data_IF_245286305668
#
_entry.id   IF_245286305668
#
_cell.length_a   1.000
_cell.length_b   1.000
_cell.length_c   1.000
_cell.angle_alpha   90.00
_cell.angle_beta   90.00
_cell.angle_gamma   90.00
#
_symmetry.space_group_name_H-M   'P 1'
#
loop_
_entity.id
_entity.type
_entity.pdbx_description
1 polymer ?
#
# COMPACT_ATOMS: atom_id res chain seq x y z
N UNK A 1 -4.25 3.35 13.92
CA UNK A 1 -3.10 2.76 13.65
C UNK A 1 -2.65 2.42 12.05
N UNK A 2 -2.63 2.47 11.12
CA UNK A 2 -3.03 2.02 10.17
C UNK A 2 -1.90 0.63 9.31
N UNK A 3 -0.64 0.44 9.85
CA UNK A 3 0.43 -0.50 9.69
C UNK A 3 0.19 -1.06 10.91
N UNK A 4 1.04 -2.04 10.73
CA UNK A 4 2.30 -2.84 12.35
C UNK A 4 3.13 -2.75 11.02
N UNK A 5 3.95 -2.49 11.60
CA UNK A 5 5.52 -2.26 11.73
C UNK A 5 6.43 -3.32 11.67
N UNK A 6 6.74 -4.65 11.43
CA UNK A 6 7.80 -5.20 11.78
C UNK A 6 9.15 -4.39 12.71
N UNK A 7 9.60 -5.14 13.77
CA UNK A 7 10.73 -4.01 14.37
C UNK A 7 11.95 -4.03 13.51
N UNK A 8 11.95 -5.06 12.33
CA UNK A 8 13.59 -5.20 11.38
C UNK A 8 12.64 -5.08 10.11
N UNK A 9 13.22 -4.42 8.93
CA UNK A 9 13.03 -5.12 7.79
C UNK A 9 14.72 -5.18 7.09
N UNK A 10 15.10 -6.48 6.37
CA UNK A 10 16.16 -6.59 6.23
C UNK A 10 16.93 -7.07 4.63
N UNK A 11 15.97 -6.75 3.41
CA UNK A 11 16.03 -6.27 2.41
C UNK A 11 14.49 -5.75 1.55
N UNK A 12 14.72 -4.81 0.35
CA UNK A 12 14.13 -4.74 -0.52
C UNK A 12 14.19 -4.94 -1.48
N UNK A 13 13.32 -5.81 -2.19
CA UNK A 13 12.96 -6.37 -3.22
C UNK A 13 12.47 -5.75 -4.41
N UNK A 14 12.49 -5.21 -5.49
CA UNK A 14 12.21 -5.54 -6.79
C UNK A 14 11.78 -6.10 -7.38
N UNK A 15 10.18 -5.97 -8.29
CA UNK A 15 9.82 -6.93 -9.34
C UNK A 15 8.78 -6.68 -10.50
N UNK A 16 9.36 -6.98 -11.14
CA UNK A 16 8.04 -6.93 -12.54
C UNK A 16 7.28 -8.05 -12.41
N UNK A 17 5.80 -7.71 -11.91
CA UNK A 17 4.58 -8.48 -10.95
C UNK A 17 3.53 -9.39 -12.34
N UNK A 18 3.48 -10.53 -12.44
CA UNK A 18 3.34 -11.25 -11.41
C UNK A 18 4.86 -12.40 -11.95
N UNK A 19 5.93 -11.62 -11.66
CA UNK A 19 7.36 -12.02 -12.12
C UNK A 19 8.55 -11.96 -11.20
N UNK A 20 9.71 -12.23 -11.75
CA UNK A 20 11.20 -12.23 -11.61
C UNK A 20 11.57 -10.74 -10.73
N UNK A 21 12.21 -11.29 -9.65
CA UNK A 21 12.94 -10.01 -8.95
C UNK A 21 14.12 -9.66 -9.75
N UNK A 22 13.93 -8.14 -9.81
CA UNK A 22 14.59 -7.18 -10.80
C UNK A 22 16.10 -6.93 -10.14
N UNK A 23 15.52 -6.30 -8.77
CA UNK A 23 16.16 -5.87 -7.78
C UNK A 23 15.99 -6.35 -6.14
N UNK A 24 17.56 -6.04 -5.67
CA UNK A 24 17.03 -6.04 -4.13
C UNK A 24 18.08 -5.19 -3.78
N UNK A 25 17.80 -4.83 -2.52
CA UNK A 25 19.22 -3.79 -1.70
C UNK A 25 19.01 -4.38 -0.49
N UNK A 26 19.94 -4.41 0.11
CA UNK A 26 20.44 -4.67 1.72
C UNK A 26 19.37 -3.08 2.53
N UNK A 27 18.67 -3.39 3.92
CA UNK A 27 18.20 -2.29 4.08
C UNK A 27 19.14 -2.24 5.98
N UNK A 28 18.44 -3.58 6.04
CA UNK A 28 19.23 -3.22 7.73
C UNK A 28 18.65 -2.62 8.60
N UNK A 29 17.42 -2.02 8.47
CA UNK A 29 16.59 -0.85 8.71
C UNK A 29 15.98 -1.50 10.29
N UNK A 30 16.05 -0.84 11.47
CA UNK A 30 15.21 -1.56 12.60
C UNK A 30 13.62 -0.10 12.92
N UNK A 31 13.04 -0.14 13.52
CA UNK A 31 11.94 0.17 14.17
C UNK A 31 11.89 -0.10 15.59
N UNK A 32 12.27 1.05 16.13
CA UNK A 32 12.45 0.26 17.54
C UNK A 32 10.81 0.65 18.35
N UNK A 33 10.49 -0.52 18.60
CA UNK A 33 9.52 -0.73 19.38
C UNK A 33 9.29 -0.67 20.75
N UNK A 34 8.97 -0.43 21.74
CA UNK A 34 8.90 0.22 22.59
C UNK A 34 7.03 -0.26 23.44
N UNK A 35 7.10 -1.32 24.04
CA UNK A 35 6.12 -1.75 24.46
C UNK A 35 5.03 -0.54 25.52
N UNK A 36 4.20 -0.32 25.51
CA UNK A 36 2.82 -1.22 25.04
C UNK A 36 2.46 -0.39 23.42
N UNK A 37 2.83 0.59 22.70
CA UNK A 37 2.16 1.01 21.80
C UNK A 37 3.18 1.02 20.47
N UNK A 38 2.91 0.52 19.16
CA UNK A 38 3.36 0.47 18.37
C UNK A 38 3.98 1.79 17.63
N UNK A 39 5.10 1.82 17.38
CA UNK A 39 5.71 2.97 16.81
C UNK A 39 5.51 2.80 15.21
N UNK A 40 5.19 4.13 14.94
CA UNK A 40 4.98 4.14 13.01
C UNK A 40 6.50 5.05 12.75
N UNK A 41 6.81 3.75 12.19
CA UNK A 41 8.54 3.97 11.40
C UNK A 41 8.15 4.19 9.57
N UNK A 42 9.05 5.38 9.67
CA UNK A 42 9.33 5.53 8.22
C UNK A 42 10.80 5.26 7.56
N UNK A 43 11.35 5.17 6.89
CA UNK A 43 12.37 5.02 6.31
C UNK A 43 12.50 5.11 4.73
N UNK A 44 13.35 5.94 4.11
CA UNK A 44 13.82 6.73 3.16
C UNK A 44 15.03 5.67 2.77
N UNK A 45 14.74 5.07 1.53
CA UNK A 45 15.71 4.56 0.96
C UNK A 45 16.00 4.79 -0.39
N UNK A 46 16.90 5.20 -1.02
CA UNK A 46 17.32 5.68 -2.53
C UNK A 46 17.42 4.57 -3.24
N UNK A 47 16.79 4.44 -4.47
CA UNK A 47 16.19 3.30 -5.34
C UNK A 47 16.64 4.33 -6.76
N UNK A 48 17.90 3.63 -7.50
CA UNK A 48 18.06 3.33 -8.97
C UNK A 48 17.73 2.25 -9.81
N UNK A 49 16.81 2.50 -10.65
CA UNK A 49 16.43 1.00 -11.60
C UNK A 49 16.12 1.27 -12.95
N UNK A 50 17.48 0.37 -13.52
CA UNK A 50 17.43 0.72 -14.90
C UNK A 50 16.34 -0.33 -15.69
N UNK A 51 15.56 0.36 -16.37
CA UNK A 51 14.38 0.08 -17.43
C UNK A 51 14.85 -0.14 -18.54
N UNK A 52 16.27 -0.22 -19.00
CA UNK A 52 16.58 -0.54 -19.86
C UNK A 52 16.50 -2.16 -20.02
N UNK A 53 15.66 -2.45 -21.31
CA UNK A 53 15.75 -4.17 -21.96
C UNK A 53 13.92 -4.41 -21.04
N UNK A 54 13.19 -3.69 -20.18
CA UNK A 54 12.36 -3.67 -19.65
C UNK A 54 11.08 -4.14 -20.61
N UNK A 55 10.07 -4.49 -20.59
CA UNK A 55 9.15 -4.67 -21.80
C UNK A 55 8.16 -3.07 -21.33
N UNK A 56 8.22 -2.39 -22.63
CA UNK A 56 7.83 -1.06 -22.72
C UNK A 56 6.31 -0.75 -22.84
N UNK A 57 5.44 -0.01 -21.96
CA UNK A 57 4.17 0.90 -21.46
C UNK A 57 4.17 0.27 -20.05
N UNK A 58 2.37 0.24 -19.76
CA UNK A 58 2.60 -0.23 -17.79
C UNK A 58 2.60 -1.42 -17.28
N UNK A 59 3.40 -1.62 -16.80
CA UNK A 59 3.63 -2.55 -16.12
C UNK A 59 3.63 -2.06 -14.25
N UNK A 60 3.15 -3.48 -13.73
CA UNK A 60 3.19 -3.20 -12.21
C UNK A 60 4.41 -3.81 -11.70
N UNK A 61 5.08 -2.45 -10.78
CA UNK A 61 6.46 -2.54 -10.08
C UNK A 61 5.65 -3.17 -8.46
N UNK A 62 6.57 -4.37 -8.10
CA UNK A 62 6.02 -4.67 -6.66
C UNK A 62 7.46 -4.40 -6.09
N UNK A 63 7.29 -3.66 -4.72
CA UNK A 63 7.87 -2.81 -3.77
C UNK A 63 7.60 -3.93 -2.99
N UNK A 64 8.74 -5.14 -2.51
CA UNK A 64 8.54 -5.74 -1.87
C UNK A 64 9.81 -5.48 -0.14
N UNK A 65 9.15 -5.59 1.01
CA UNK A 65 9.58 -5.53 2.21
C UNK A 65 10.13 -7.08 2.78
N UNK A 66 11.19 -7.67 3.10
CA UNK A 66 11.23 -8.85 3.65
C UNK A 66 12.13 -8.55 4.93
N UNK A 67 11.63 -9.59 5.73
CA UNK A 67 11.88 -9.95 7.15
C UNK A 67 12.61 -10.98 7.62
N UNK A 68 13.48 -11.19 8.11
CA UNK A 68 13.58 -12.68 8.39
C UNK A 68 13.69 -12.50 9.98
N UNK A 69 12.91 -14.04 10.83
CA UNK A 69 12.14 -13.66 11.87
C UNK A 69 13.69 -15.32 12.62
N UNK A 70 13.34 -14.78 13.80
CA UNK A 70 14.49 -15.14 14.47
C UNK A 70 14.11 -16.83 14.88
N UNK A 71 12.95 -17.64 14.05
CA UNK A 71 12.83 -18.25 14.06
C UNK A 71 12.76 -19.27 12.47
N UNK A 72 13.82 -18.80 11.93
CA UNK A 72 14.27 -19.09 10.24
C UNK A 72 13.47 -19.09 8.99
N UNK A 73 12.06 -18.21 9.86
CA UNK A 73 11.24 -18.17 9.08
C UNK A 73 11.52 -16.51 7.69
N UNK A 74 10.81 -16.43 6.89
CA UNK A 74 10.63 -15.19 5.96
C UNK A 74 9.20 -14.48 5.98
N UNK A 75 9.15 -13.64 6.29
CA UNK A 75 7.68 -12.16 6.49
C UNK A 75 8.33 -11.43 5.06
N UNK A 76 6.66 -11.40 4.27
CA UNK A 76 7.45 -10.31 3.58
C UNK A 76 5.89 -9.58 3.17
N UNK A 77 5.95 -8.43 2.88
CA UNK A 77 5.30 -7.62 2.55
C UNK A 77 5.55 -6.51 1.56
N UNK A 78 4.52 -6.27 0.43
CA UNK A 78 4.33 -4.83 -0.65
C UNK A 78 3.14 -4.40 -1.58
N UNK A 79 4.14 -4.08 -1.84
CA UNK A 79 3.03 -2.54 -2.34
C UNK A 79 3.33 -3.36 -4.23
N UNK A 80 2.01 -3.37 -5.02
CA UNK A 80 2.11 -3.18 -6.42
C UNK A 80 1.62 -1.55 -7.01
N UNK A 81 2.65 -1.18 -7.62
CA UNK A 81 2.16 -0.03 -7.92
C UNK A 81 2.31 0.04 -9.60
N UNK A 82 1.47 0.72 -10.13
CA UNK A 82 1.57 1.20 -11.82
C UNK A 82 2.42 2.09 -12.25
N UNK A 83 3.09 1.47 -13.39
CA UNK A 83 4.66 2.21 -13.69
C UNK A 83 4.76 2.28 -15.45
N UNK A 84 5.42 3.39 -15.83
CA UNK A 84 5.02 3.42 -17.05
C UNK A 84 5.88 3.47 -17.44
N UNK A 85 6.72 1.96 -18.37
CA UNK A 85 8.30 2.42 -19.23
C UNK A 85 7.92 2.81 -20.21
N UNK A 86 8.93 3.65 -20.60
CA UNK A 86 9.14 4.88 -22.03
C UNK A 86 8.37 3.83 -23.62
N UNK A 87 7.41 4.34 -23.72
CA UNK A 87 6.92 3.67 -25.40
C UNK A 87 6.33 4.59 -26.17
N UNK A 88 6.24 4.27 -27.40
CA UNK A 88 5.81 5.39 -28.79
C UNK A 88 4.32 5.19 -29.10
N UNK A 89 3.04 5.94 -28.65
CA UNK A 89 2.21 5.47 -28.88
C UNK A 89 2.03 4.92 -30.41
N UNK A 90 0.96 3.78 -30.81
CA UNK A 90 0.22 3.18 -29.63
C UNK A 90 0.66 1.85 -29.05
N UNK A 91 1.76 2.08 -28.97
CA UNK A 91 2.72 0.57 -28.01
C UNK A 91 2.86 0.73 -27.07
N UNK A 92 1.68 1.86 -26.12
CA UNK A 92 1.85 1.98 -24.60
C UNK A 92 0.66 0.89 -23.90
N UNK A 93 0.12 -0.34 -24.57
CA UNK A 93 -0.81 -1.11 -23.80
C UNK A 93 -0.06 -2.12 -22.88
N UNK A 94 -0.23 -2.85 -22.46
CA UNK A 94 0.35 -3.92 -21.77
C UNK A 94 0.07 -3.44 -19.66
N UNK A 95 0.40 -4.27 -19.66
CA UNK A 95 0.39 -4.92 -17.57
C UNK A 95 -0.14 -5.85 -17.52
N UNK A 96 0.51 -6.92 -16.38
CA UNK A 96 0.01 -8.16 -16.27
C UNK A 96 -1.19 -8.30 -16.13
N UNK A 97 -2.35 -7.69 -14.99
CA UNK A 97 -3.10 -7.25 -14.67
C UNK A 97 -4.53 -6.30 -15.32
N UNK A 98 -5.12 -7.04 -16.31
CA UNK A 98 -5.88 -6.30 -17.25
C UNK A 98 -7.37 -5.61 -16.36
N UNK A 99 -7.22 -5.89 -15.56
CA UNK A 99 -8.39 -5.10 -14.62
C UNK A 99 -7.87 -3.97 -13.45
N UNK A 100 -6.57 -4.00 -13.97
CA UNK A 100 -5.58 -3.10 -12.91
C UNK A 100 -4.57 -2.27 -13.78
N UNK A 101 -4.73 -2.28 -15.03
CA UNK A 101 -3.32 -1.13 -15.90
C UNK A 101 -3.58 0.02 -15.72
N UNK A 102 -2.87 0.98 -15.52
CA UNK A 102 -2.13 1.65 -15.42
C UNK A 102 -2.55 2.73 -15.88
N UNK A 103 -3.74 2.27 -16.99
CA UNK A 103 -4.08 3.29 -18.26
C UNK A 103 -5.40 4.46 -17.62
N UNK A 104 -4.63 6.02 -17.60
CA UNK A 104 -5.04 7.14 -17.12
C UNK A 104 -6.35 7.55 -17.98
N UNK A 105 -6.13 7.01 -19.50
CA UNK A 105 -7.69 7.31 -20.26
C UNK A 105 -8.69 6.44 -19.86
N UNK A 106 -8.20 5.27 -19.25
CA UNK A 106 -9.30 4.17 -18.88
C UNK A 106 -9.88 4.52 -17.85
N UNK A 107 -9.45 5.34 -16.61
CA UNK A 107 -9.63 5.12 -15.19
C UNK A 107 -8.98 3.61 -14.38
N UNK A 108 -8.30 2.97 -15.36
CA UNK A 108 -7.73 2.03 -14.83
C UNK A 108 -6.58 1.70 -14.11
N UNK A 109 -6.10 3.08 -13.41
CA UNK A 109 -4.79 2.92 -12.62
C UNK A 109 -4.87 2.49 -10.94
N UNK A 110 -4.12 1.39 -10.59
CA UNK A 110 -4.66 0.97 -9.30
C UNK A 110 -3.58 0.65 -8.44
N UNK A 111 -3.41 0.55 -7.58
CA UNK A 111 -2.78 0.04 -6.09
C UNK A 111 -3.02 -1.34 -5.42
N UNK A 112 -1.88 -2.09 -5.14
CA UNK A 112 -2.77 -3.50 -4.70
C UNK A 112 -1.72 -3.48 -3.40
N UNK A 113 -1.92 -3.44 -1.86
CA UNK A 113 -1.28 -3.09 -0.62
C UNK A 113 -1.41 -4.51 -0.46
N UNK A 114 -0.36 -5.66 -0.03
CA UNK A 114 -0.43 -7.29 0.73
C UNK A 114 -0.07 -7.14 1.99
N UNK A 115 -0.67 -7.74 2.66
CA UNK A 115 -0.22 -8.01 3.92
C UNK A 115 1.38 -8.42 4.33
N UNK A 116 1.70 -8.46 5.55
CA UNK A 116 2.69 -9.67 5.97
C UNK A 116 2.35 -10.80 5.71
N UNK A 117 3.87 -11.91 5.22
CA UNK A 117 2.82 -13.17 4.82
C UNK A 117 4.34 -14.58 5.34
N UNK A 118 3.24 -15.28 5.77
CA UNK A 118 4.46 -16.87 5.84
C UNK A 118 3.03 -17.80 5.68
N UNK A 119 3.83 -18.89 4.26
CA UNK A 119 3.05 -19.64 3.88
C UNK A 119 1.61 -20.17 3.87
N UNK A 120 0.83 -18.95 3.20
CA UNK A 120 -0.28 -18.79 2.94
C UNK A 120 -1.69 -18.50 3.90
N UNK A 121 -2.22 -17.22 3.95
CA UNK A 121 -3.45 -16.94 3.73
C UNK A 121 -3.27 -15.03 3.48
N UNK A 122 -2.75 -15.05 2.72
CA UNK A 122 -2.34 -13.13 3.26
C UNK A 122 -3.62 -12.45 2.39
N UNK A 123 -3.71 -11.36 3.15
CA UNK A 123 -5.19 -10.45 2.45
C UNK A 123 -4.08 -9.45 1.65
N UNK A 124 -5.29 -8.85 0.88
CA UNK A 124 -4.93 -7.86 -0.29
C UNK A 124 -5.64 -6.81 0.09
N UNK A 125 -5.56 -5.63 -0.34
CA UNK A 125 -6.57 -4.18 -0.50
C UNK A 125 -6.28 -3.53 -1.90
N UNK A 126 -7.27 -3.41 -2.83
CA UNK A 126 -6.69 -3.42 -4.35
C UNK A 126 -7.60 -1.82 -4.35
N UNK A 127 -7.40 -0.27 -4.36
CA UNK A 127 -7.54 0.41 -4.71
C UNK A 127 -7.36 0.90 -6.30
N UNK A 128 -8.98 1.06 -7.22
CA UNK A 128 -8.68 1.55 -8.46
C UNK A 128 -8.94 2.93 -8.67
N UNK A 129 -8.77 3.31 -9.62
CA UNK A 129 -9.33 4.75 -10.38
C UNK A 129 -8.38 5.63 -9.68
N UNK A 130 -7.52 5.40 -9.21
CA UNK A 130 -6.59 6.80 -8.61
C UNK A 130 -6.15 7.23 -9.86
N UNK A 131 -6.28 8.82 -9.59
CA UNK A 131 -5.84 10.13 -10.43
C UNK A 131 -4.28 10.29 -10.11
N UNK A 132 -3.83 10.28 -11.41
CA UNK A 132 -2.78 10.40 -11.98
C UNK A 132 -2.09 12.05 -11.99
N UNK A 133 -3.31 13.13 -12.49
CA UNK A 133 -3.51 14.21 -12.02
C UNK A 133 -4.14 15.09 -11.32
N UNK A 134 -4.06 16.35 -10.71
CA UNK A 134 -4.25 17.21 -9.87
C UNK A 134 -5.78 16.74 -10.35
N UNK A 135 -6.68 16.60 -9.20
CA UNK A 135 -8.18 16.53 -8.72
C UNK A 135 -8.84 17.76 -8.17
N UNK A 136 -10.38 18.18 -8.74
CA UNK A 136 -10.69 18.81 -8.54
C UNK A 136 -12.51 18.38 -8.48
N UNK A 137 -13.23 18.75 -7.52
CA UNK A 137 -15.19 18.38 -7.63
C UNK A 137 -14.60 16.91 -6.73
N UNK A 138 -15.40 16.08 -7.64
CA UNK A 138 -15.89 14.50 -7.26
C UNK A 138 -14.98 13.78 -7.13
N UNK A 139 -14.13 13.17 -6.64
CA UNK A 139 -12.97 11.61 -7.11
C UNK A 139 -14.06 10.54 -6.88
N UNK A 140 -13.45 9.13 -7.48
CA UNK A 140 -14.44 8.41 -7.50
C UNK A 140 -13.23 7.25 -7.57
N UNK A 141 -13.23 5.99 -6.37
CA UNK A 141 -12.53 4.77 -6.50
C UNK A 141 -13.18 3.95 -6.21
N UNK A 142 -12.70 2.80 -6.58
CA UNK A 142 -12.94 1.40 -5.99
C UNK A 142 -12.22 0.54 -5.64
N UNK A 143 -12.71 0.28 -4.38
CA UNK A 143 -11.62 -0.56 -3.53
C UNK A 143 -12.39 -1.89 -2.95
N UNK A 144 -11.54 -2.46 -2.62
CA UNK A 144 -11.89 -4.16 -2.76
C UNK A 144 -10.63 -4.86 -1.66
N UNK A 145 -11.40 -5.49 -0.42
CA UNK A 145 -10.69 -6.46 -0.15
C UNK A 145 -10.38 -7.99 -1.12
N UNK A 146 -9.01 -7.49 -2.13
CA UNK A 146 -8.88 -8.05 -3.18
C UNK A 146 -8.58 -10.03 -3.18
N UNK A 147 -8.01 -9.92 -1.93
CA UNK A 147 -7.53 -11.79 -1.73
C UNK A 147 -7.88 -11.38 -0.04
N UNK A 148 -8.26 -12.99 0.08
CA UNK A 148 -8.43 -13.22 2.13
C UNK A 148 -9.34 -12.55 2.27
N UNK A 149 -9.84 -13.50 3.13
CA UNK A 149 -11.51 -12.92 3.96
C UNK A 149 -11.17 -12.27 4.51
N UNK A 150 -11.96 -11.14 4.96
CA UNK A 150 -11.74 -9.85 5.61
C UNK A 150 -13.19 -9.50 6.60
N UNK A 151 -12.75 -9.43 7.65
CA UNK A 151 -14.35 -8.71 8.87
C UNK A 151 -14.31 -7.53 8.26
N UNK A 152 -13.40 -6.59 8.11
CA UNK A 152 -13.61 -5.46 7.66
C UNK A 152 -12.91 -4.72 6.80
N UNK A 153 -13.08 -3.92 5.54
CA UNK A 153 -12.40 -2.84 4.95
C UNK A 153 -12.99 -1.47 5.06
N UNK A 154 -11.74 -0.87 5.52
CA UNK A 154 -11.64 1.19 6.09
C UNK A 154 -11.15 1.18 5.08
N UNK A 155 -11.64 3.12 5.15
CA UNK A 155 -10.88 3.56 3.83
C UNK A 155 -10.89 5.15 5.06
N UNK A 156 -9.69 5.55 5.02
CA UNK A 156 -9.22 6.62 5.93
C UNK A 156 -8.49 7.95 4.74
N UNK A 157 -8.97 9.05 5.10
CA UNK A 157 -7.88 9.88 4.32
C UNK A 157 -7.06 10.11 5.40
N UNK A 158 -5.50 9.88 4.59
CA UNK A 158 -4.69 9.47 5.90
C UNK A 158 -3.64 10.61 6.04
N UNK A 159 -3.63 11.09 7.48
CA UNK A 159 -3.37 11.97 7.66
C UNK A 159 -1.39 11.90 8.77
N UNK A 160 -1.13 10.33 8.96
CA UNK A 160 -0.29 9.84 10.17
C UNK A 160 1.08 9.28 9.13
N UNK A 161 1.09 9.33 7.78
CA UNK A 161 2.27 8.73 7.01
C UNK A 161 2.51 9.63 5.77
N UNK A 162 3.63 10.99 6.43
CA UNK A 162 3.86 12.13 5.53
C UNK A 162 5.21 11.18 4.81
N UNK A 163 4.94 11.58 3.33
CA UNK A 163 5.94 11.21 2.69
C UNK A 163 7.32 12.21 2.30
N UNK A 164 8.73 12.17 2.98
CA UNK A 164 9.57 12.93 3.44
C UNK A 164 10.49 13.35 1.66
N UNK A 165 10.05 12.48 0.82
CA UNK A 165 10.67 12.45 -0.48
C UNK A 165 11.02 13.44 -1.21
N UNK A 166 10.57 14.58 -1.03
CA UNK A 166 10.89 15.97 -1.60
C UNK A 166 11.66 17.10 -1.35
N UNK A 167 11.72 17.10 -0.27
CA UNK A 167 11.52 18.12 1.05
C UNK A 167 10.58 18.06 1.81
N UNK A 168 10.19 19.40 2.80
CA UNK A 168 9.39 19.73 3.60
C UNK A 168 7.51 19.79 2.79
N UNK A 169 7.43 18.86 2.43
CA UNK A 169 5.93 18.84 1.72
C UNK A 169 5.16 19.96 3.05
N UNK A 170 4.15 20.29 2.47
CA UNK A 170 3.09 20.87 3.77
C UNK A 170 2.70 19.45 4.20
N UNK A 171 3.01 19.27 5.86
CA UNK A 171 1.71 18.75 6.33
C UNK A 171 0.76 18.39 5.94
N UNK A 172 -0.21 17.22 5.54
CA UNK A 172 -1.40 17.68 5.70
C UNK A 172 -2.34 18.76 6.50
N UNK A 173 -2.92 19.40 6.27
CA UNK A 173 -3.43 20.44 6.87
C UNK A 173 -4.45 19.03 7.79
N UNK A 174 -4.27 19.69 9.03
CA UNK A 174 -4.69 19.03 10.05
C UNK A 174 -6.42 19.29 10.21
N UNK A 175 -6.99 18.53 8.89
CA UNK A 175 -8.73 19.54 9.08
C UNK A 175 -9.19 18.85 10.71
N UNK A 176 -9.83 19.80 10.90
CA UNK A 176 -10.13 20.19 12.53
C UNK A 176 -11.12 18.80 12.81
N UNK A 177 -12.31 18.41 11.69
CA UNK A 177 -12.62 17.31 11.58
C UNK A 177 -12.08 16.36 9.93
N UNK A 178 -12.91 15.29 10.82
CA UNK A 178 -12.72 14.42 9.22
C UNK A 178 -14.03 14.91 8.61
N UNK A 179 -13.94 14.62 6.89
CA UNK A 179 -15.00 15.34 6.00
C UNK A 179 -16.33 14.31 6.65
N UNK A 180 -17.40 14.74 6.95
CA UNK A 180 -18.76 13.76 7.26
C UNK A 180 -18.70 12.71 6.03
N UNK A 181 -18.71 11.28 7.13
CA UNK A 181 -19.05 9.99 7.08
C UNK A 181 -17.65 9.31 6.40
N UNK A 182 -16.82 9.97 7.21
CA UNK A 182 -15.07 9.37 7.03
C UNK A 182 -14.37 8.67 8.87
N UNK A 183 -14.14 8.06 8.75
CA UNK A 183 -14.00 6.64 7.96
C UNK A 183 -14.80 5.81 6.93
N UNK A 184 -15.12 5.80 6.05
CA UNK A 184 -15.65 4.47 5.29
C UNK A 184 -15.29 3.38 5.63
N UNK A 185 -16.46 2.11 6.16
CA UNK A 185 -16.06 1.20 6.33
C UNK A 185 -17.14 -0.23 6.16
N UNK A 186 -16.89 -0.95 5.52
CA UNK A 186 -17.28 -2.22 4.94
C UNK A 186 -17.91 -3.44 5.85
N UNK A 187 -18.60 -3.68 6.25
CA UNK A 187 -18.40 -4.98 7.51
C UNK A 187 -18.65 -5.87 6.44
N UNK A 188 -17.58 -7.35 6.53
CA UNK A 188 -17.23 -8.62 6.26
C UNK A 188 -17.71 -8.41 4.95
N UNK A 189 -16.60 -7.97 3.78
CA UNK A 189 -16.65 -7.66 2.56
C UNK A 189 -16.37 -9.03 1.39
N UNK A 190 -17.21 -9.48 0.89
CA UNK A 190 -17.01 -10.29 -0.07
C UNK A 190 -15.51 -9.95 -0.66
N UNK A 191 -14.79 -11.06 -1.05
CA UNK A 191 -13.61 -11.22 -1.50
C UNK A 191 -13.57 -10.56 -3.24
N UNK A 192 -13.02 -9.68 -3.28
CA UNK A 192 -12.52 -9.34 -4.36
C UNK A 192 -14.12 -8.21 -4.82
N UNK A 193 -15.33 -8.11 -4.29
CA UNK A 193 -16.22 -6.92 -4.46
C UNK A 193 -15.81 -5.70 -4.44
N UNK A 194 -15.88 -4.75 -5.55
CA UNK A 194 -15.58 -3.71 -5.94
C UNK A 194 -16.61 -2.63 -5.10
N UNK A 195 -16.42 -2.10 -3.97
CA UNK A 195 -17.23 -0.78 -3.38
C UNK A 195 -16.73 0.62 -3.28
N UNK A 196 -17.82 0.84 -4.20
CA UNK A 196 -17.22 2.91 -4.55
C UNK A 196 -17.21 3.58 -3.90
N UNK A 197 -16.26 4.44 -3.49
CA UNK A 197 -15.64 5.49 -2.74
C UNK A 197 -15.79 6.68 -3.19
N UNK A 198 -16.79 7.59 -3.26
CA UNK A 198 -16.72 9.00 -3.39
C UNK A 198 -16.10 10.20 -2.43
N UNK A 199 -15.04 10.98 -3.36
CA UNK A 199 -14.56 12.10 -2.03
C UNK A 199 -14.77 13.04 -3.15
N UNK A 200 -15.73 14.26 -1.95
CA UNK A 200 -15.85 15.64 -2.38
C UNK A 200 -14.70 16.34 -2.25
N UNK A 201 -13.78 16.88 -3.14
CA UNK A 201 -12.18 17.41 -3.11
C UNK A 201 -12.72 19.06 -2.79
N UNK A 202 -13.68 19.65 -2.70
CA UNK A 202 -13.58 20.99 -2.74
C UNK A 202 -14.27 21.24 -1.35
N UNK A 203 -14.14 19.85 -0.52
CA UNK A 203 -13.90 19.82 1.36
C UNK A 203 -12.64 20.03 1.86
N UNK A 204 -11.80 19.53 0.93
CA UNK A 204 -9.89 19.87 0.91
C UNK A 204 -9.90 21.04 0.69
N UNK A 205 -8.58 21.15 1.30
CA UNK A 205 -7.62 22.90 0.75
C UNK A 205 -6.88 21.87 -0.43
N UNK A 206 -6.44 22.64 -1.23
CA UNK A 206 -5.57 22.88 -2.17
C UNK A 206 -4.64 22.63 -1.62
N UNK A 207 -3.55 21.08 -2.19
CA UNK A 207 -2.43 20.43 -2.11
C UNK A 207 -2.35 19.31 -1.87
N UNK A 208 -1.36 18.30 -1.46
CA UNK A 208 -1.17 16.96 -1.34
C UNK A 208 -1.81 16.57 -0.33
N UNK A 209 -2.78 15.50 -0.28
CA UNK A 209 -3.69 14.53 0.02
C UNK A 209 -2.94 13.14 -0.24
N UNK A 210 -3.64 12.20 0.99
CA UNK A 210 -3.31 10.95 0.79
C UNK A 210 -4.51 10.00 1.75
N UNK A 211 -4.71 8.98 0.65
CA UNK A 211 -6.07 8.02 0.92
C UNK A 211 -5.66 6.62 1.05
N UNK A 212 -5.93 6.16 2.45
CA UNK A 212 -5.26 4.63 2.77
C UNK A 212 -6.78 3.71 2.71
N UNK A 213 -6.12 2.32 2.40
CA UNK A 213 -7.61 1.48 2.75
C UNK A 213 -6.61 0.29 3.21
N UNK A 214 -7.72 -0.35 3.97
CA UNK A 214 -6.92 -1.20 5.31
C UNK A 214 -7.87 -2.78 5.30
N UNK A 215 -7.56 -4.03 5.22
CA UNK A 215 -8.48 -4.86 5.88
C UNK A 215 -7.80 -5.51 7.06
N UNK A 216 -8.97 -6.19 7.53
CA UNK A 216 -9.01 -6.45 9.00
C UNK A 216 -9.34 -8.31 9.13
N UNK A 217 -8.80 -8.88 9.27
CA UNK A 217 -9.29 -10.37 9.50
C UNK A 217 -9.96 -10.81 10.76
N UNK A 218 -11.16 -11.48 11.09
CA UNK A 218 -11.26 -12.26 12.09
C UNK A 218 -10.52 -12.67 13.57
N UNK A 219 -9.27 -13.30 12.68
CA UNK A 219 -8.35 -13.69 13.78
C UNK A 219 -6.89 -13.27 13.20
N UNK A 220 -6.63 -12.47 14.08
CA UNK A 220 -5.32 -11.95 13.30
C UNK A 220 -4.37 -13.72 13.32
N UNK A 221 -4.31 -14.64 12.41
CA UNK A 221 -3.27 -15.05 12.48
C UNK A 221 -1.86 -14.75 13.17
N UNK A 222 -2.02 -14.64 14.71
CA UNK A 222 -0.51 -14.06 15.06
C UNK A 222 0.37 -15.10 14.31
N UNK A 223 1.52 -14.61 13.83
CA UNK A 223 2.53 -14.93 13.12
C UNK A 223 3.45 -15.58 14.49
N UNK A 224 3.17 -16.62 15.11
CA UNK A 224 3.71 -16.61 16.00
C UNK A 224 5.46 -16.96 16.08
N UNK A 225 6.51 -16.33 16.63
CA UNK A 225 7.14 -16.67 16.48
C UNK A 225 7.45 -17.48 17.38
N UNK A 226 8.01 -18.78 17.17
CA UNK A 226 7.93 -20.04 17.61
C UNK A 226 9.17 -19.98 19.15
N UNK A 227 8.52 -19.80 20.24
CA UNK A 227 9.59 -20.10 21.58
C UNK A 227 11.12 -19.87 21.77
N UNK A 228 11.28 -19.09 20.35
CA UNK A 228 13.04 -18.81 20.49
C UNK A 228 13.37 -17.27 20.36
N UNK A 229 12.51 -16.63 19.90
CA UNK A 229 12.06 -14.67 20.23
C UNK A 229 12.37 -14.18 21.85
N UNK A 230 13.29 -13.78 21.99
CA UNK A 230 13.48 -13.37 23.12
C UNK A 230 12.61 -12.14 23.91
N UNK A 231 11.86 -11.90 22.96
CA UNK A 231 10.84 -10.79 23.25
C UNK A 231 9.51 -11.16 23.55
N UNK A 232 9.31 -10.81 24.25
CA UNK A 232 7.94 -10.84 25.22
C UNK A 232 6.71 -10.13 24.45
N UNK A 233 6.93 -10.47 22.74
CA UNK A 233 6.30 -9.92 22.20
C UNK A 233 5.34 -10.73 21.45
N UNK A 234 4.16 -10.91 22.20
CA UNK A 234 2.68 -10.55 21.27
C UNK A 234 3.11 -10.02 20.11
N UNK A 235 3.60 -10.13 19.11
CA UNK A 235 3.48 -9.61 17.89
C UNK A 235 2.30 -9.80 16.86
N UNK A 236 1.19 -9.39 16.82
CA UNK A 236 -0.29 -9.62 16.09
C UNK A 236 0.53 -9.04 14.79
N UNK A 237 1.66 -8.80 13.96
CA UNK A 237 1.46 -8.93 12.31
C UNK A 237 0.58 -9.48 12.16
N UNK A 238 -0.56 -8.54 12.10
CA UNK A 238 -2.22 -8.93 11.33
C UNK A 238 -1.68 -9.03 10.23
N UNK A 239 -2.95 -10.23 9.37
CA UNK A 239 -3.16 -10.59 8.06
C UNK A 239 -3.57 -9.00 6.88
N UNK A 240 -3.16 -8.65 7.38
CA UNK A 240 -4.22 -6.65 7.20
C UNK A 240 -3.25 -6.22 5.71
N UNK A 241 -3.43 -5.94 4.80
CA UNK A 241 -3.57 -5.67 3.44
C UNK A 241 -3.69 -3.93 3.48
N UNK A 242 -2.54 -3.60 3.09
CA UNK A 242 -2.95 -1.96 3.79
C UNK A 242 -2.15 -1.40 1.77
N UNK A 243 -2.80 -0.42 1.26
CA UNK A 243 -3.00 0.25 0.26
C UNK A 243 -2.56 1.34 0.27
N UNK A 244 -2.08 2.11 0.37
CA UNK A 244 -2.20 3.63 0.05
C UNK A 244 -1.82 4.30 -0.74
N UNK A 245 -1.91 6.01 -1.40
CA UNK A 245 -1.60 6.83 -2.48
C UNK A 245 -1.96 8.00 -2.23
N UNK A 246 -1.02 9.01 -2.81
CA UNK A 246 -0.75 10.54 -2.86
C UNK A 246 -2.36 10.80 -3.94
N UNK A 247 -2.59 12.33 -3.46
CA UNK A 247 -3.07 13.03 -4.57
C UNK A 247 -3.30 14.45 -4.45
N UNK A 248 -3.12 14.92 -5.33
CA UNK A 248 -2.95 16.56 -5.47
C UNK A 248 -4.83 17.05 -5.43
N UNK A 249 -4.79 18.05 -4.77
CA UNK A 249 -6.11 18.82 -4.57
C UNK A 249 -5.50 20.14 -5.67
N UNK A 250 -7.11 20.37 -6.56
CA UNK A 250 -6.70 21.58 -7.22
C UNK A 250 -7.76 22.37 -7.24
N UNK A 251 -8.47 22.97 -5.72
CA UNK A 251 -9.93 23.60 -6.41
C UNK A 251 -9.76 24.91 -7.07
#
# INVERSE_FOLDING_TARGET
MLHNNPSTANKFAFHLAPGNVIKTLPLNLECPYNAPTPSNCAWNVNVSLDTGGWPAGWRHLRLRVVQNTADGQTWTTSSEIPFAVKCTPPNCSGGEFPSCIGDPANNKACIIGKSWYTNFDYQNVRINGIPTAPVSGTMTLKIAASKGQSQKLEVFLDRSHFIPAVGPWNAEPSLPNNPPGWPKTFANPPVGQDFTVTIDTTQLPNGWHSLAARNTAARGGNSSCKSACNYTVVNPNFETGVAKFWFFVQN
#
